data_IF_545328736730
#
_entry.id   IF_545328736730
#
_cell.length_a   1.000
_cell.length_b   1.000
_cell.length_c   1.000
_cell.angle_alpha   90.00
_cell.angle_beta   90.00
_cell.angle_gamma   90.00
#
_symmetry.space_group_name_H-M   'P 1'
#
loop_
_entity.id
_entity.type
_entity.pdbx_description
1 polymer ?
#
# COMPACT_ATOMS: atom_id res chain seq x y z
N UNK A 1 -3.54 -11.65 -25.53
CA UNK A 1 -3.76 -9.93 -25.37
C UNK A 1 -3.71 -9.23 -24.27
N UNK A 2 -4.67 -9.70 -23.92
CA UNK A 2 -5.12 -9.30 -22.44
C UNK A 2 -3.72 -9.21 -21.08
N UNK A 3 -3.13 -10.44 -21.59
CA UNK A 3 -1.92 -10.76 -20.58
C UNK A 3 -0.99 -10.20 -20.86
N UNK A 4 -0.74 -9.90 -22.06
CA UNK A 4 0.77 -8.33 -22.58
C UNK A 4 0.56 -7.28 -22.29
N UNK A 5 -0.90 -6.50 -22.21
CA UNK A 5 -1.27 -5.62 -21.59
C UNK A 5 -1.03 -5.31 -20.00
N UNK A 6 -1.51 -6.22 -19.56
CA UNK A 6 -0.93 -6.24 -17.66
C UNK A 6 -0.04 -5.88 -17.41
N UNK A 7 1.38 -6.94 -18.56
CA UNK A 7 2.75 -7.11 -18.09
C UNK A 7 3.06 -5.58 -18.61
N UNK A 8 2.48 -5.32 -19.41
CA UNK A 8 3.11 -3.97 -20.23
C UNK A 8 2.70 -2.44 -19.52
N UNK A 9 1.16 -2.43 -18.70
CA UNK A 9 0.82 -1.81 -17.51
C UNK A 9 2.09 -1.56 -16.38
N UNK A 10 2.16 -2.99 -15.49
CA UNK A 10 2.99 -3.11 -14.86
C UNK A 10 4.58 -2.44 -15.21
N UNK A 11 4.92 -2.87 -16.03
CA UNK A 11 6.49 -2.61 -16.40
C UNK A 11 6.40 -1.22 -16.48
N UNK A 12 5.29 -0.29 -17.14
CA UNK A 12 5.30 1.28 -17.15
C UNK A 12 5.49 2.25 -16.01
N UNK A 13 4.23 1.29 -15.28
CA UNK A 13 4.25 1.70 -13.91
C UNK A 13 5.13 2.46 -13.42
N UNK A 14 5.58 3.88 -13.18
CA UNK A 14 6.41 4.48 -12.27
C UNK A 14 7.06 4.52 -11.35
N UNK A 15 6.28 3.95 -10.59
CA UNK A 15 6.79 3.06 -8.91
C UNK A 15 7.68 2.06 -9.17
N UNK A 16 6.83 1.13 -10.22
CA UNK A 16 7.86 0.00 -10.55
C UNK A 16 9.33 0.39 -10.85
N UNK A 17 9.26 1.10 -12.11
CA UNK A 17 10.91 1.68 -12.52
C UNK A 17 11.58 2.50 -11.52
N UNK A 18 11.08 2.92 -11.13
CA UNK A 18 11.53 3.56 -9.90
C UNK A 18 12.24 2.53 -8.76
N UNK A 19 11.66 2.31 -7.91
CA UNK A 19 12.06 1.08 -6.95
C UNK A 19 13.02 -0.08 -7.72
N UNK A 20 13.28 -0.29 -9.40
CA UNK A 20 13.81 -1.24 -9.32
C UNK A 20 15.32 -0.79 -9.51
N UNK A 21 15.46 0.97 -9.90
CA UNK A 21 17.17 1.45 -9.42
C UNK A 21 17.37 1.64 -7.81
N UNK A 22 16.48 1.56 -6.91
CA UNK A 22 16.54 1.81 -5.76
C UNK A 22 16.94 0.57 -4.50
N UNK A 23 18.01 0.33 -4.16
CA UNK A 23 17.88 -0.96 -3.56
C UNK A 23 17.48 -1.01 -2.17
N UNK A 24 15.96 -0.63 -1.72
CA UNK A 24 15.46 -0.43 -0.86
C UNK A 24 14.30 -1.53 -0.30
N UNK A 25 14.16 -2.13 0.81
CA UNK A 25 12.83 -2.46 1.22
C UNK A 25 12.25 -3.02 0.33
N UNK A 26 11.47 -1.59 -0.20
CA UNK A 26 10.57 -1.79 -0.90
C UNK A 26 10.66 -2.81 -2.06
N UNK A 27 11.75 -3.36 -2.68
CA UNK A 27 11.43 -4.34 -3.76
C UNK A 27 11.32 -5.43 -2.65
N UNK A 28 11.73 -5.92 -1.83
CA UNK A 28 11.37 -7.12 -1.60
C UNK A 28 9.96 -7.44 -0.56
N UNK A 29 9.68 -6.04 -0.49
CA UNK A 29 7.63 -5.88 -0.45
C UNK A 29 7.02 -6.12 -1.18
N UNK A 30 7.37 -5.42 -2.43
CA UNK A 30 6.46 -6.15 -3.68
C UNK A 30 6.88 -7.11 -4.36
N UNK A 31 7.68 -8.44 -4.54
CA UNK A 31 8.37 -9.58 -4.69
C UNK A 31 7.15 -10.17 -3.47
N UNK A 32 7.56 -9.87 -2.24
CA UNK A 32 6.42 -10.96 -1.05
C UNK A 32 4.88 -10.71 -1.37
N UNK A 33 4.55 -9.37 -1.66
CA UNK A 33 2.86 -9.06 -2.27
C UNK A 33 2.90 -9.66 -3.65
N UNK A 34 3.25 -9.76 -4.04
CA UNK A 34 3.30 -10.38 -5.47
C UNK A 34 2.78 -11.61 -5.86
N UNK A 35 3.79 -12.53 -5.05
CA UNK A 35 3.50 -13.67 -3.94
C UNK A 35 2.56 -14.25 -3.80
N UNK A 36 2.39 -13.88 -2.55
CA UNK A 36 0.81 -13.34 -1.84
C UNK A 36 -0.03 -13.36 -2.40
N UNK A 37 -0.40 -12.38 -3.65
CA UNK A 37 -1.26 -12.16 -4.72
C UNK A 37 -2.34 -13.02 -5.59
N UNK A 38 -0.75 -13.45 -6.04
CA UNK A 38 -0.84 -15.35 -6.53
C UNK A 38 -1.37 -15.96 -5.98
N UNK A 39 -0.91 -16.39 -5.18
CA UNK A 39 -1.90 -17.54 -3.98
C UNK A 39 -3.05 -17.18 -3.85
N UNK A 40 -3.42 -16.09 -3.68
CA UNK A 40 -4.71 -15.54 -2.61
C UNK A 40 -5.85 -16.00 -4.42
N UNK A 41 -5.48 -14.79 -5.00
CA UNK A 41 -5.83 -15.09 -6.42
C UNK A 41 -6.54 -16.68 -7.12
N UNK A 42 -5.34 -17.51 -6.77
CA UNK A 42 -5.65 -18.90 -6.86
C UNK A 42 -6.89 -19.52 -6.37
N UNK A 43 -6.94 -19.26 -5.06
CA UNK A 43 -7.28 -19.70 -4.02
C UNK A 43 -9.30 -18.75 -4.18
N UNK A 44 -8.98 -17.45 -4.68
CA UNK A 44 -10.50 -16.90 -4.69
C UNK A 44 -10.79 -17.36 -6.38
N UNK A 45 -9.81 -17.88 -7.05
CA UNK A 45 -10.89 -18.27 -8.50
C UNK A 45 -11.42 -19.74 -7.77
N UNK A 46 -10.59 -20.63 -7.33
CA UNK A 46 -11.01 -21.89 -7.08
C UNK A 46 -11.78 -21.73 -5.96
N UNK A 47 -12.82 -20.80 -5.66
CA UNK A 47 -13.78 -20.18 -4.73
C UNK A 47 -13.35 -20.51 -3.32
N UNK A 48 -12.19 -20.61 -2.83
CA UNK A 48 -11.79 -21.22 -1.59
C UNK A 48 -11.54 -20.02 -0.90
N UNK A 49 -11.70 -19.86 0.90
CA UNK A 49 -11.24 -18.95 1.43
C UNK A 49 -9.68 -19.12 1.11
N UNK A 50 -9.46 -17.66 1.81
CA UNK A 50 -7.40 -17.65 2.17
C UNK A 50 -7.61 -18.21 3.84
N UNK A 51 -6.27 -19.01 3.77
CA UNK A 51 -6.33 -19.94 5.10
C UNK A 51 -5.98 -18.64 5.98
N UNK A 52 -5.61 -18.61 7.46
CA UNK A 52 -5.31 -17.72 8.45
C UNK A 52 -3.56 -17.84 8.24
N UNK A 53 -3.39 -18.86 7.93
CA UNK A 53 -1.83 -19.16 8.26
C UNK A 53 -1.49 -18.64 7.37
N UNK A 54 -0.86 -19.07 6.07
CA UNK A 54 -0.50 -17.88 5.14
C UNK A 54 -1.31 -16.07 4.92
N UNK A 55 -2.28 -15.93 5.57
CA UNK A 55 -2.23 -14.87 5.49
C UNK A 55 -1.91 -13.98 7.01
N UNK A 56 -1.54 -15.12 8.18
CA UNK A 56 -0.20 -14.06 8.88
C UNK A 56 0.78 -14.51 8.56
N UNK A 57 1.33 -15.53 7.67
CA UNK A 57 2.71 -15.15 7.56
C UNK A 57 3.01 -14.04 6.51
N UNK A 58 2.03 -14.07 5.66
CA UNK A 58 2.22 -12.65 4.42
C UNK A 58 2.11 -11.52 5.25
N UNK A 59 1.35 -11.23 6.14
CA UNK A 59 1.01 -10.20 7.29
C UNK A 59 2.18 -9.97 8.10
N UNK A 60 3.29 -11.07 8.59
CA UNK A 60 4.24 -10.60 8.84
C UNK A 60 5.86 -10.23 8.12
N UNK A 61 5.73 -10.53 7.52
CA UNK A 61 6.63 -10.89 6.20
C UNK A 61 6.51 -9.45 5.75
N UNK A 62 5.64 -8.94 5.20
CA UNK A 62 5.43 -7.91 4.79
C UNK A 62 5.77 -6.57 4.92
N UNK A 63 4.69 -6.83 6.77
CA UNK A 63 4.28 -5.53 7.73
C UNK A 63 5.76 -5.56 8.45
N UNK A 64 6.76 -6.41 8.85
CA UNK A 64 8.25 -6.51 8.94
C UNK A 64 9.01 -5.92 8.44
N UNK A 65 9.13 -5.63 7.04
CA UNK A 65 9.30 -5.19 5.97
C UNK A 65 8.87 -3.86 6.21
N UNK A 66 7.95 -3.15 5.70
CA UNK A 66 7.26 -1.57 5.98
C UNK A 66 5.64 -2.19 6.81
N UNK A 67 5.49 -1.50 7.78
CA UNK A 67 4.67 -1.56 8.28
C UNK A 67 3.10 -1.39 8.12
N UNK A 68 2.70 -0.14 6.69
CA UNK A 68 2.16 0.25 6.21
C UNK A 68 1.32 -0.66 5.27
N UNK A 69 2.04 -1.56 4.64
CA UNK A 69 2.19 -2.81 3.82
C UNK A 69 1.12 -3.76 4.11
N UNK A 70 1.46 -4.18 5.48
CA UNK A 70 0.70 -4.94 6.12
C UNK A 70 -1.13 -5.02 5.38
N UNK A 71 -1.76 -3.77 5.53
CA UNK A 71 -3.02 -3.41 4.85
C UNK A 71 -3.24 -4.28 4.00
N UNK A 72 -2.04 -3.73 2.47
CA UNK A 72 -2.63 -4.59 1.16
C UNK A 72 -2.58 -5.93 1.33
N UNK A 73 -2.35 -6.91 2.36
CA UNK A 73 -2.37 -8.04 2.28
C UNK A 73 -3.90 -8.47 2.31
N UNK A 74 -4.85 -7.13 3.38
CA UNK A 74 -6.21 -7.89 3.52
C UNK A 74 -6.73 -7.51 2.47
N UNK A 75 -6.66 -6.79 1.12
CA UNK A 75 -7.36 -6.58 0.04
C UNK A 75 -7.56 -7.90 -0.81
N UNK A 76 -7.17 -8.94 -0.83
CA UNK A 76 -7.58 -10.22 -1.51
C UNK A 76 -8.25 -11.05 -0.60
N UNK A 77 -8.57 -10.74 1.04
CA UNK A 77 -9.83 -10.87 1.66
C UNK A 77 -10.87 -10.88 1.04
N UNK A 78 -10.87 -9.36 0.42
CA UNK A 78 -12.29 -8.52 0.36
C UNK A 78 -13.31 -8.90 -1.05
N UNK A 79 -12.28 -9.73 -2.00
CA UNK A 79 -12.72 -10.69 -2.92
C UNK A 79 -13.21 -12.02 -2.93
N UNK A 80 -13.30 -12.74 -1.42
CA UNK A 80 -13.40 -13.79 -1.20
C UNK A 80 -14.96 -14.33 -1.78
N UNK A 81 -15.60 -15.41 -2.30
CA UNK A 81 -17.04 -15.18 -3.23
C UNK A 81 -18.16 -15.17 -1.18
N UNK A 82 -19.27 -14.42 -1.71
CA UNK A 82 -20.35 -14.52 -1.51
C UNK A 82 -19.70 -13.77 0.40
N UNK A 83 -18.67 -13.16 0.86
CA UNK A 83 -17.92 -12.27 1.87
C UNK A 83 -19.20 -11.36 2.57
N UNK A 84 -19.99 -10.70 1.61
CA UNK A 84 -20.61 -9.57 1.83
C UNK A 84 -22.36 -10.49 2.03
N UNK A 85 -22.47 -11.64 1.73
CA UNK A 85 -23.95 -11.88 1.35
C UNK A 85 -24.06 -13.05 2.91
N UNK A 86 -23.18 -13.09 3.55
CA UNK A 86 -23.46 -14.42 4.37
C UNK A 86 -22.07 -13.74 5.50
N UNK A 87 -23.05 -13.65 6.55
CA UNK A 87 -22.32 -13.18 8.00
C UNK A 87 -21.25 -14.16 8.77
N UNK A 88 -21.66 -15.14 8.38
CA UNK A 88 -20.68 -15.70 9.13
C UNK A 88 -19.46 -16.24 8.12
N UNK A 89 -19.45 -16.09 7.03
CA UNK A 89 -18.20 -15.42 6.33
C UNK A 89 -17.71 -14.35 6.34
N UNK A 90 -18.23 -13.49 6.52
CA UNK A 90 -17.51 -12.08 6.66
C UNK A 90 -17.17 -11.81 8.42
N UNK A 91 -17.83 -12.43 9.65
CA UNK A 91 -17.28 -12.52 10.62
C UNK A 91 -16.10 -13.65 11.11
N UNK A 92 -15.61 -14.60 9.55
CA UNK A 92 -14.97 -15.28 9.77
C UNK A 92 -13.36 -14.55 9.11
N UNK A 93 -14.59 -14.28 8.12
CA UNK A 93 -12.75 -13.12 7.06
C UNK A 93 -12.23 -11.98 8.74
N UNK A 94 -12.94 -11.30 8.85
CA UNK A 94 -12.75 -10.39 9.98
C UNK A 94 -11.65 -11.25 11.31
N UNK A 95 -12.07 -12.08 11.74
CA UNK A 95 -11.51 -12.87 12.78
C UNK A 95 -9.89 -12.91 11.77
N UNK A 96 -9.94 -13.28 10.77
CA UNK A 96 -8.46 -13.51 10.08
C UNK A 96 -7.69 -12.44 10.47
N UNK A 97 -8.46 -11.77 9.73
CA UNK A 97 -7.77 -9.93 9.87
C UNK A 97 -7.20 -9.70 10.98
N UNK A 98 -8.22 -9.84 12.13
CA UNK A 98 -7.75 -9.43 13.35
C UNK A 98 -6.63 -10.61 13.68
N UNK A 99 -6.70 -11.46 13.76
CA UNK A 99 -5.87 -12.76 14.78
C UNK A 99 -4.30 -12.16 13.64
N UNK A 100 -4.45 -11.87 12.48
CA UNK A 100 -2.94 -11.40 11.29
C UNK A 100 -2.59 -10.19 12.08
N UNK A 101 -3.35 -9.25 12.49
CA UNK A 101 -2.81 -8.00 13.02
C UNK A 101 -2.35 -8.35 14.48
N UNK A 102 -2.87 -9.18 15.57
CA UNK A 102 -2.62 -9.64 16.96
C UNK A 102 -1.46 -10.73 17.22
N UNK A 103 -1.06 -11.18 15.66
CA UNK A 103 0.57 -11.86 15.81
C UNK A 103 1.61 -10.80 15.30
N UNK A 104 1.12 -10.00 14.22
CA UNK A 104 2.22 -8.74 13.93
C UNK A 104 2.51 -8.16 15.18
N UNK A 105 1.42 -7.44 16.01
CA UNK A 105 1.76 -6.65 16.93
C UNK A 105 2.57 -7.14 18.03
N UNK A 106 2.36 -8.65 18.27
CA UNK A 106 2.63 -9.12 19.82
C UNK A 106 4.28 -9.75 18.84
N UNK A 107 4.64 -9.85 18.14
CA UNK A 107 6.34 -10.32 17.51
C UNK A 107 6.80 -8.89 17.14
N UNK A 108 6.11 -7.72 16.65
CA UNK A 108 6.73 -6.23 16.64
C UNK A 108 7.42 -6.15 18.05
N UNK A 109 6.02 -6.26 19.10
CA UNK A 109 6.42 -5.23 20.68
C UNK A 109 7.23 -6.43 21.38
N UNK A 110 7.68 -7.90 21.27
CA UNK A 110 8.43 -8.55 21.27
C UNK A 110 10.00 -7.91 21.06
N UNK A 111 10.07 -7.64 19.58
CA UNK A 111 11.34 -7.45 19.11
C UNK A 111 11.95 -5.72 19.33
N UNK A 112 10.59 -4.91 20.55
CA UNK A 112 11.31 -3.71 21.16
C UNK A 112 11.05 -3.85 22.64
N UNK A 113 11.11 -5.36 23.24
CA UNK A 113 11.24 -5.08 24.73
C UNK A 113 10.18 -4.86 25.34
N UNK A 114 8.89 -4.58 24.64
CA UNK A 114 8.07 -3.70 25.16
C UNK A 114 7.67 -2.86 25.17
N UNK A 115 8.65 -1.94 24.57
CA UNK A 115 9.27 -0.49 24.63
C UNK A 115 7.79 0.31 24.10
N UNK A 116 6.71 0.05 23.91
CA UNK A 116 5.93 1.14 23.38
C UNK A 116 6.10 2.53 23.18
N UNK A 117 6.64 2.97 24.60
CA UNK A 117 6.78 4.64 24.32
C UNK A 117 7.85 5.42 23.37
N UNK A 118 8.83 4.36 23.38
CA UNK A 118 9.87 4.80 22.06
C UNK A 118 9.38 4.45 20.64
N UNK A 119 8.51 3.68 20.27
CA UNK A 119 7.77 3.72 19.09
C UNK A 119 7.28 5.15 18.70
N UNK A 120 6.37 5.50 19.40
CA UNK A 120 5.36 6.98 19.79
C UNK A 120 6.45 8.18 19.66
N UNK A 121 7.88 8.46 20.13
CA UNK A 121 8.74 8.94 20.38
C UNK A 121 9.29 9.01 18.70
N UNK A 122 9.71 7.77 18.77
CA UNK A 122 10.45 7.67 17.03
C UNK A 122 9.81 8.31 16.04
N UNK A 123 8.24 8.27 16.15
CA UNK A 123 7.62 8.17 15.30
C UNK A 123 7.21 9.89 15.49
N UNK A 124 7.25 10.41 16.33
CA UNK A 124 6.84 12.06 16.81
C UNK A 124 8.23 12.68 15.45
N UNK A 125 9.39 12.16 16.24
CA UNK A 125 10.59 12.76 16.16
C UNK A 125 10.75 12.91 14.13
N UNK A 126 10.33 11.62 13.63
CA UNK A 126 10.33 11.30 12.37
C UNK A 126 9.30 12.27 11.57
N UNK A 127 8.44 12.43 12.39
CA UNK A 127 6.96 13.41 11.71
C UNK A 127 7.28 14.30 12.05
N UNK A 128 7.89 15.05 12.44
CA UNK A 128 8.36 16.89 12.99
C UNK A 128 9.70 16.99 11.86
N UNK A 129 10.75 15.60 11.56
CA UNK A 129 11.70 16.04 10.23
C UNK A 129 10.83 15.91 9.25
N UNK A 130 9.89 15.37 9.15
CA UNK A 130 8.87 15.77 7.87
C UNK A 130 7.81 16.56 7.44
N UNK A 131 8.06 17.00 8.91
CA UNK A 131 6.42 18.49 8.45
C UNK A 131 6.83 19.33 8.75
N UNK A 132 7.89 20.00 8.28
CA UNK A 132 8.47 21.27 7.49
C UNK A 132 7.73 21.25 6.19
N UNK A 133 7.35 20.49 6.06
CA UNK A 133 6.47 20.57 4.29
C UNK A 133 4.93 21.44 4.99
N UNK A 134 4.93 22.26 4.19
CA UNK A 134 3.69 22.96 4.21
C UNK A 134 2.34 22.07 4.30
N UNK A 135 1.75 22.59 5.50
CA UNK A 135 0.53 22.12 5.75
C UNK A 135 -0.10 21.89 4.30
N UNK A 136 -0.26 20.73 3.19
CA UNK A 136 -0.71 20.70 2.17
C UNK A 136 -1.73 20.05 3.10
N UNK A 137 -3.20 19.99 2.23
CA UNK A 137 -4.82 19.25 2.13
C UNK A 137 -4.65 17.92 2.75
N UNK A 138 -5.07 17.20 3.43
CA UNK A 138 -5.06 15.83 3.04
C UNK A 138 -5.37 15.20 1.72
N UNK A 139 -6.42 15.87 1.22
CA UNK A 139 -6.75 15.05 0.30
C UNK A 139 -5.61 15.21 -1.16
N UNK A 140 -4.92 16.60 -1.30
CA UNK A 140 -3.79 16.90 -1.75
C UNK A 140 -2.60 15.74 -1.79
N UNK A 141 -2.62 15.38 -0.60
CA UNK A 141 -1.38 14.53 -0.18
C UNK A 141 -2.10 12.75 -0.85
N UNK A 142 -3.03 12.69 -0.72
CA UNK A 142 -3.42 11.05 -1.04
C UNK A 142 -3.85 11.19 -2.60
N UNK A 143 -4.16 12.22 -3.43
CA UNK A 143 -4.70 11.99 -4.94
C UNK A 143 -2.81 12.04 -5.32
N UNK A 144 -1.98 13.19 -5.09
CA UNK A 144 -0.88 13.67 -5.43
C UNK A 144 0.04 12.30 -4.85
N UNK A 145 0.12 11.97 -3.72
CA UNK A 145 1.35 11.27 -3.23
C UNK A 145 1.38 9.41 -3.46
N UNK A 146 0.17 9.35 -3.23
CA UNK A 146 -0.42 7.73 -2.83
C UNK A 146 -1.29 7.01 -4.56
N UNK A 147 -1.75 8.27 -5.18
CA UNK A 147 -2.31 7.90 -6.77
C UNK A 147 -1.68 8.08 -7.38
N UNK A 148 -1.41 9.67 -7.52
CA UNK A 148 -0.87 10.62 -8.95
C UNK A 148 0.94 10.48 -9.00
N UNK A 149 1.60 10.02 -7.86
CA UNK A 149 2.75 9.59 -7.96
C UNK A 149 3.30 7.75 -8.16
N UNK A 150 2.04 7.07 -8.28
CA UNK A 150 2.10 5.77 -8.46
C UNK A 150 1.54 5.58 -10.02
N UNK A 151 0.56 6.48 -10.52
CA UNK A 151 -0.05 6.02 -11.39
C UNK A 151 0.40 6.94 -12.97
N UNK A 152 0.94 8.31 -12.42
CA UNK A 152 1.20 9.07 -13.51
C UNK A 152 2.60 9.28 -13.07
N UNK A 153 3.12 10.48 -13.16
CA UNK A 153 5.02 11.11 -12.84
C UNK A 153 4.39 11.84 -11.24
N UNK A 154 5.25 11.41 -9.86
CA UNK A 154 4.98 12.18 -9.23
C UNK A 154 5.77 13.79 -9.58
N UNK A 155 4.98 14.62 -8.60
CA UNK A 155 5.75 16.27 -8.61
C UNK A 155 7.12 16.08 -7.78
N UNK A 156 7.63 16.51 -8.35
CA UNK A 156 9.19 16.90 -7.75
C UNK A 156 10.00 18.22 -7.29
N UNK A 157 9.72 18.57 -5.97
CA UNK A 157 10.76 20.00 -5.90
C UNK A 157 12.13 19.14 -5.57
N UNK A 158 13.22 20.16 -6.06
CA UNK A 158 14.23 20.26 -5.78
C UNK A 158 14.32 21.45 -3.94
N UNK A 159 14.99 20.79 -3.25
CA UNK A 159 15.08 21.40 -2.18
C UNK A 159 16.74 21.45 -1.29
N UNK A 160 17.48 22.32 -1.07
CA UNK A 160 18.47 22.84 -1.05
C UNK A 160 18.70 21.62 0.89
N UNK A 161 19.45 20.93 1.36
CA UNK A 161 18.94 20.23 2.60
C UNK A 161 20.37 20.65 3.06
N UNK A 162 20.63 21.69 4.47
CA UNK A 162 22.00 21.84 5.21
C UNK A 162 22.06 20.90 5.92
N UNK A 163 23.38 19.94 6.14
CA UNK A 163 23.52 19.56 6.40
C UNK A 163 24.36 19.86 8.13
N UNK A 164 24.49 19.07 9.25
CA UNK A 164 25.37 19.69 10.38
C UNK A 164 26.62 19.80 10.52
N UNK A 165 27.30 19.48 9.30
CA UNK A 165 28.58 18.97 8.68
C UNK A 165 29.07 19.72 7.82
N UNK A 166 28.44 21.19 6.95
CA UNK A 166 28.28 22.03 6.15
C UNK A 166 28.57 21.77 5.02
N UNK A 167 28.10 20.26 4.57
CA UNK A 167 27.49 19.74 2.85
C UNK A 167 26.19 20.50 2.73
N UNK A 168 26.32 21.09 1.74
CA UNK A 168 24.65 21.03 1.04
C UNK A 168 24.58 19.83 0.34
N UNK A 169 23.26 19.27 0.32
CA UNK A 169 22.54 18.02 -0.68
C UNK A 169 21.58 18.51 -1.25
N UNK A 170 21.67 18.89 -2.42
CA UNK A 170 19.94 18.91 -2.85
C UNK A 170 19.92 17.66 -3.27
N UNK A 171 18.09 17.65 -2.44
CA UNK A 171 17.42 16.27 -2.40
C UNK A 171 15.94 16.50 -3.29
N UNK A 172 15.78 15.19 -3.80
CA UNK A 172 14.73 15.28 -4.48
C UNK A 172 13.20 15.19 -3.91
N UNK A 173 12.67 15.99 -3.13
CA UNK A 173 11.34 15.89 -2.50
C UNK A 173 10.29 15.77 -3.70
N UNK A 174 9.27 15.00 -3.16
CA UNK A 174 7.59 14.69 -3.95
C UNK A 174 6.78 16.01 -3.37
N UNK A 175 6.13 16.47 -3.75
CA UNK A 175 5.13 17.39 -3.66
C UNK A 175 3.80 17.60 -4.29
N UNK A 176 3.11 18.08 -3.71
CA UNK A 176 1.77 18.36 -4.74
C UNK A 176 1.64 18.62 -6.03
N UNK A 177 0.99 18.67 -7.35
CA UNK A 177 0.76 18.82 -8.28
C UNK A 177 0.38 20.24 -8.36
N UNK A 178 1.17 21.40 -8.92
CA UNK A 178 0.74 22.49 -9.42
C UNK A 178 -0.49 22.90 -10.06
N UNK A 179 -0.43 21.82 -11.02
CA UNK A 179 -1.89 21.95 -11.93
C UNK A 179 -2.90 20.96 -11.59
N UNK A 180 -4.46 21.68 -11.76
CA UNK A 180 -5.52 20.86 -11.87
C UNK A 180 -5.77 19.73 -13.03
N UNK A 181 -4.68 19.41 -13.63
CA UNK A 181 -4.95 18.30 -14.88
C UNK A 181 -4.98 17.24 -14.43
N UNK A 182 -3.65 17.33 -13.83
CA UNK A 182 -3.20 15.41 -13.06
C UNK A 182 -4.29 15.24 -12.05
N UNK A 183 -4.96 15.88 -11.35
CA UNK A 183 -6.04 15.29 -10.04
C UNK A 183 -7.35 15.09 -11.11
N UNK A 184 -7.59 15.61 -11.72
CA UNK A 184 -8.91 15.26 -12.77
C UNK A 184 -8.62 13.87 -13.65
N UNK A 185 -7.43 13.96 -13.83
CA UNK A 185 -7.01 12.52 -14.79
C UNK A 185 -7.20 11.44 -13.80
N UNK A 186 -6.73 11.68 -12.49
CA UNK A 186 -6.80 11.00 -11.03
C UNK A 186 -7.95 10.69 -10.94
N UNK A 187 -8.75 11.67 -10.50
CA UNK A 187 -10.28 11.16 -10.15
C UNK A 187 -10.82 10.61 -11.23
N UNK A 188 -11.29 10.50 -12.44
CA UNK A 188 -11.69 9.44 -13.71
C UNK A 188 -11.41 8.57 -13.42
N UNK A 189 -9.81 8.36 -13.29
CA UNK A 189 -9.49 7.23 -13.43
C UNK A 189 -10.09 6.37 -11.94
N UNK A 190 -10.01 6.56 -10.69
CA UNK A 190 -10.46 6.03 -9.39
C UNK A 190 -11.53 6.06 -9.63
N UNK A 191 -12.39 6.73 -10.23
CA UNK A 191 -14.05 6.48 -10.65
C UNK A 191 -14.32 5.45 -11.08
N UNK A 192 -13.60 5.14 -12.80
CA UNK A 192 -13.60 4.07 -13.85
C UNK A 192 -13.10 2.92 -12.88
N UNK A 193 -12.36 2.67 -11.89
CA UNK A 193 -11.81 1.52 -11.20
C UNK A 193 -13.14 1.18 -9.95
N UNK A 194 -13.55 1.76 -9.51
CA UNK A 194 -14.68 1.90 -8.48
C UNK A 194 -16.08 1.19 -9.21
N UNK A 195 -16.38 2.07 -10.59
CA UNK A 195 -17.47 1.66 -11.30
C UNK A 195 -17.25 0.37 -11.49
N UNK A 196 -16.36 -0.12 -12.18
CA UNK A 196 -15.73 -1.41 -12.65
C UNK A 196 -15.81 -2.70 -11.78
N UNK A 197 -15.37 -1.95 -10.50
CA UNK A 197 -15.30 -3.19 -8.95
C UNK A 197 -16.80 -3.24 -9.16
N UNK A 198 -17.76 -2.21 -8.52
CA UNK A 198 -19.09 -2.49 -8.16
C UNK A 198 -19.49 -2.86 -9.62
N UNK A 199 -19.87 -2.79 -10.68
CA UNK A 199 -20.54 -3.45 -11.99
C UNK A 199 -19.78 -5.17 -12.07
N UNK A 200 -18.79 -5.72 -11.98
CA UNK A 200 -18.53 -7.23 -11.46
C UNK A 200 -18.64 -7.47 -10.55
N UNK A 201 -18.83 -6.88 -9.20
CA UNK A 201 -19.44 -7.10 -7.62
C UNK A 201 -20.75 -7.16 -8.13
N UNK A 202 -21.68 -6.80 -8.77
CA UNK A 202 -23.38 -6.62 -8.93
C UNK A 202 -23.08 -7.88 -9.84
N UNK A 203 -22.58 -8.14 -10.46
CA UNK A 203 -22.66 -9.46 -11.83
C UNK A 203 -22.38 -11.09 -10.93
N UNK A 204 -21.91 -10.65 -10.16
CA UNK A 204 -21.80 -12.01 -9.01
C UNK A 204 -22.97 -12.01 -7.61
N UNK A 205 -23.88 -10.75 -7.76
CA UNK A 205 -24.69 -11.29 -6.45
C UNK A 205 -26.21 -11.30 -7.29
N UNK A 206 -26.12 -11.88 -8.24
CA UNK A 206 -27.37 -12.07 -9.48
C UNK A 206 -26.81 -13.63 -9.76
#
# INVERSE_FOLDING_TARGET
MINLLIILFFGIFSTNIILSFTPENFTYTLLLLALFNQYAAIKIKKEEKIPAIPLILAGISIGGLTVTNIVKVFIPVAFEKDLFRNWNKFGNAVFRIILTCICFILLYLNRIDFKYKTIFSKTNSQYEKFSNVKSTPTWDMILSYFFGGNILFPSFIIRNKHNMKGFDFKGLFMDVYTSWVPYVFISILLILILWSYFKNFKSKFV
#
